data_IF_766581037428
#
_entry.id   IF_766581037428
#
_cell.length_a   1.000
_cell.length_b   1.000
_cell.length_c   1.000
_cell.angle_alpha   90.00
_cell.angle_beta   90.00
_cell.angle_gamma   90.00
#
_symmetry.space_group_name_H-M   'P 1'
#
loop_
_entity.id
_entity.type
_entity.pdbx_description
1 polymer ?
#
# COMPACT_ATOMS: atom_id res chain seq x y z
N UNK A 1 -76.49 -80.78 -59.50
CA UNK A 1 -75.23 -79.75 -59.27
C UNK A 1 -74.02 -80.92 -59.95
N UNK A 2 -73.46 -80.22 -61.06
CA UNK A 2 -71.95 -81.10 -61.43
C UNK A 2 -71.08 -81.42 -60.61
N UNK A 3 -70.36 -82.21 -60.25
CA UNK A 3 -69.51 -82.22 -59.57
C UNK A 3 -68.38 -81.26 -59.78
N UNK A 4 -67.96 -81.37 -60.85
CA UNK A 4 -66.84 -80.28 -61.31
C UNK A 4 -67.23 -78.70 -61.06
N UNK A 5 -68.52 -78.06 -60.77
CA UNK A 5 -68.63 -77.18 -60.94
C UNK A 5 -68.54 -76.93 -58.92
N UNK A 6 -68.69 -77.74 -58.31
CA UNK A 6 -68.48 -77.90 -56.76
C UNK A 6 -66.75 -77.39 -56.48
N UNK A 7 -66.00 -78.28 -57.28
CA UNK A 7 -64.71 -78.54 -57.16
C UNK A 7 -64.15 -77.12 -57.22
N UNK A 8 -64.59 -76.26 -58.23
CA UNK A 8 -64.46 -75.14 -59.17
C UNK A 8 -64.62 -74.00 -58.55
N UNK A 9 -65.80 -74.20 -57.46
CA UNK A 9 -65.94 -72.96 -56.57
C UNK A 9 -65.46 -72.96 -55.45
N UNK A 10 -65.02 -74.10 -55.17
CA UNK A 10 -63.95 -74.32 -53.96
C UNK A 10 -62.53 -73.44 -54.31
N UNK A 11 -62.18 -73.91 -55.44
CA UNK A 11 -60.76 -73.00 -56.16
C UNK A 11 -60.92 -71.35 -56.01
N UNK A 12 -61.84 -70.76 -56.63
CA UNK A 12 -62.47 -69.44 -56.76
C UNK A 12 -62.58 -68.67 -55.15
N UNK A 13 -62.85 -69.62 -54.14
CA UNK A 13 -63.14 -69.17 -52.42
C UNK A 13 -61.42 -69.39 -51.74
N UNK A 14 -60.82 -70.63 -52.25
CA UNK A 14 -59.47 -70.56 -52.01
C UNK A 14 -58.08 -68.90 -52.28
N UNK A 15 -58.66 -68.97 -53.58
CA UNK A 15 -58.28 -68.29 -54.77
C UNK A 15 -58.19 -66.46 -54.32
N UNK A 16 -59.85 -66.32 -54.19
CA UNK A 16 -59.78 -65.29 -52.79
C UNK A 16 -59.67 -65.53 -51.54
N UNK A 17 -59.36 -66.34 -50.73
CA UNK A 17 -58.64 -65.93 -49.63
C UNK A 17 -57.56 -66.15 -49.48
N UNK A 18 -56.69 -66.33 -50.71
CA UNK A 18 -54.94 -66.42 -50.70
C UNK A 18 -54.76 -64.93 -51.30
N UNK A 19 -55.34 -64.37 -52.12
CA UNK A 19 -55.39 -63.32 -52.48
C UNK A 19 -55.76 -61.69 -51.78
N UNK A 20 -56.54 -62.03 -50.77
CA UNK A 20 -56.94 -61.12 -49.36
C UNK A 20 -55.95 -60.97 -48.44
N UNK A 21 -55.06 -62.39 -48.24
CA UNK A 21 -53.65 -62.71 -47.60
C UNK A 21 -52.99 -61.95 -48.36
N UNK A 22 -52.49 -62.37 -49.30
CA UNK A 22 -51.22 -61.37 -49.96
C UNK A 22 -51.55 -60.07 -50.18
N UNK A 23 -52.80 -59.57 -50.60
CA UNK A 23 -53.04 -57.63 -50.46
C UNK A 23 -52.94 -57.85 -49.05
N UNK A 24 -52.80 -57.83 -48.00
CA UNK A 24 -52.65 -57.42 -46.79
C UNK A 24 -51.53 -57.38 -46.42
N UNK A 25 -50.40 -58.59 -46.89
CA UNK A 25 -49.38 -58.28 -46.69
C UNK A 25 -48.53 -56.88 -47.29
N UNK A 26 -49.10 -57.25 -48.33
CA UNK A 26 -48.29 -56.07 -49.33
C UNK A 26 -48.69 -54.75 -49.10
N UNK A 27 -50.01 -54.73 -48.47
CA UNK A 27 -50.46 -53.39 -47.63
C UNK A 27 -49.62 -53.07 -46.72
N UNK A 28 -49.24 -54.16 -45.82
CA UNK A 28 -48.84 -54.08 -44.35
C UNK A 28 -46.79 -53.96 -44.93
N UNK A 29 -46.62 -54.58 -45.77
CA UNK A 29 -45.00 -54.03 -46.02
C UNK A 29 -45.37 -52.39 -46.81
N UNK A 30 -45.95 -52.50 -47.80
CA UNK A 30 -45.82 -50.88 -48.34
C UNK A 30 -46.10 -49.60 -47.18
N UNK A 31 -47.17 -49.95 -45.96
CA UNK A 31 -47.13 -49.30 -45.01
C UNK A 31 -45.74 -49.32 -43.63
N UNK A 32 -45.08 -49.88 -43.51
CA UNK A 32 -43.66 -50.16 -43.18
C UNK A 32 -42.86 -49.50 -43.96
N UNK A 33 -42.93 -49.19 -44.98
CA UNK A 33 -42.05 -48.85 -45.93
C UNK A 33 -42.11 -47.21 -45.82
N UNK A 34 -43.43 -46.73 -46.33
CA UNK A 34 -44.12 -45.67 -45.98
C UNK A 34 -43.25 -45.23 -44.92
N UNK A 35 -43.31 -45.85 -43.37
CA UNK A 35 -42.98 -45.46 -42.25
C UNK A 35 -41.40 -44.81 -41.98
N UNK A 36 -40.89 -45.58 -42.32
CA UNK A 36 -39.43 -46.37 -42.86
C UNK A 36 -39.12 -44.74 -43.23
N UNK A 37 -39.69 -44.70 -44.67
CA UNK A 37 -39.43 -43.29 -45.87
C UNK A 37 -39.63 -42.10 -44.85
N UNK A 38 -40.70 -42.39 -44.34
CA UNK A 38 -41.61 -40.71 -43.43
C UNK A 38 -40.67 -40.63 -42.25
N UNK A 39 -39.72 -41.26 -41.31
CA UNK A 39 -38.98 -41.22 -39.94
C UNK A 39 -37.67 -40.93 -40.34
N UNK A 40 -37.04 -41.90 -41.97
CA UNK A 40 -35.76 -41.36 -42.48
C UNK A 40 -35.57 -39.69 -43.12
N UNK A 41 -37.25 -39.10 -43.80
CA UNK A 41 -37.07 -38.13 -44.09
C UNK A 41 -37.07 -36.77 -42.81
N UNK A 42 -37.54 -37.26 -41.84
CA UNK A 42 -37.78 -36.46 -40.56
C UNK A 42 -36.65 -36.39 -39.91
N UNK A 43 -35.60 -37.52 -39.89
CA UNK A 43 -34.24 -37.53 -39.42
C UNK A 43 -33.06 -36.98 -40.07
N UNK A 44 -33.87 -36.64 -41.30
CA UNK A 44 -32.37 -35.95 -42.51
C UNK A 44 -33.17 -34.68 -42.39
N UNK A 45 -34.19 -34.01 -42.09
CA UNK A 45 -34.42 -32.73 -42.20
C UNK A 45 -34.16 -32.30 -41.01
N UNK A 46 -33.92 -33.10 -39.91
CA UNK A 46 -33.20 -32.78 -38.49
C UNK A 46 -31.84 -32.19 -38.40
N UNK A 47 -31.06 -33.45 -39.00
CA UNK A 47 -29.84 -33.63 -39.22
C UNK A 47 -29.19 -32.40 -39.80
N UNK A 48 -30.21 -31.88 -41.05
CA UNK A 48 -29.84 -30.82 -41.49
C UNK A 48 -29.26 -29.12 -41.24
N UNK A 49 -31.13 -29.35 -39.98
CA UNK A 49 -31.39 -28.40 -39.13
C UNK A 49 -29.83 -28.04 -38.26
N UNK A 50 -29.69 -29.56 -37.37
CA UNK A 50 -28.40 -29.31 -36.47
C UNK A 50 -27.37 -29.12 -37.04
N UNK A 51 -26.94 -29.40 -38.46
CA UNK A 51 -26.11 -29.30 -38.90
C UNK A 51 -25.51 -27.61 -39.14
N UNK A 52 -26.50 -26.80 -40.08
CA UNK A 52 -27.08 -25.60 -40.21
C UNK A 52 -26.70 -25.06 -39.24
N UNK A 53 -26.93 -25.19 -37.87
CA UNK A 53 -27.29 -24.39 -36.24
C UNK A 53 -25.33 -24.71 -35.63
N UNK A 54 -24.76 -25.71 -36.24
CA UNK A 54 -23.77 -25.64 -35.91
C UNK A 54 -22.36 -25.16 -36.64
N UNK A 55 -23.03 -24.73 -37.90
CA UNK A 55 -22.25 -24.04 -38.84
C UNK A 55 -22.27 -22.47 -38.24
N UNK A 56 -23.48 -22.39 -38.32
CA UNK A 56 -23.64 -20.88 -37.89
C UNK A 56 -22.98 -20.13 -36.70
N UNK A 57 -23.05 -21.48 -35.63
CA UNK A 57 -22.53 -21.15 -34.32
C UNK A 57 -20.55 -21.36 -34.89
N UNK A 58 -20.13 -21.89 -35.56
CA UNK A 58 -18.96 -22.24 -35.74
C UNK A 58 -18.35 -20.83 -36.79
N UNK A 59 -19.31 -20.67 -37.08
CA UNK A 59 -18.87 -19.10 -38.21
C UNK A 59 -19.24 -17.64 -37.16
N UNK A 60 -19.88 -17.51 -36.29
CA UNK A 60 -20.19 -16.62 -35.12
C UNK A 60 -19.27 -16.88 -34.72
N UNK A 61 -18.29 -18.15 -34.30
CA UNK A 61 -17.03 -18.45 -33.22
C UNK A 61 -16.17 -18.02 -33.56
N UNK A 62 -16.07 -18.22 -35.28
CA UNK A 62 -14.70 -17.88 -35.72
C UNK A 62 -14.32 -16.19 -36.20
N UNK A 63 -15.61 -15.66 -36.59
CA UNK A 63 -15.85 -13.85 -36.50
C UNK A 63 -15.30 -13.40 -35.24
N UNK A 64 -16.13 -13.95 -33.94
CA UNK A 64 -15.88 -13.44 -32.43
C UNK A 64 -14.02 -13.91 -32.46
N UNK A 65 -13.51 -14.62 -32.81
CA UNK A 65 -12.12 -15.11 -32.13
C UNK A 65 -11.73 -13.96 -33.12
N UNK A 66 -11.88 -13.64 -34.37
CA UNK A 66 -11.15 -12.60 -35.61
C UNK A 66 -11.14 -11.38 -34.38
N UNK A 67 -12.44 -11.44 -34.24
CA UNK A 67 -12.94 -9.42 -33.92
C UNK A 67 -11.71 -9.45 -32.52
N UNK A 68 -11.63 -10.69 -31.01
CA UNK A 68 -10.99 -10.39 -30.28
C UNK A 68 -9.49 -10.48 -30.72
N UNK A 69 -8.92 -11.46 -31.88
CA UNK A 69 -7.46 -11.51 -32.13
C UNK A 69 -6.80 -10.14 -32.74
N UNK A 70 -8.12 -9.41 -33.43
CA UNK A 70 -7.93 -8.23 -34.23
C UNK A 70 -7.29 -7.09 -33.16
N UNK A 71 -7.65 -7.12 -31.72
CA UNK A 71 -7.41 -6.11 -30.60
C UNK A 71 -6.29 -6.58 -29.88
N UNK A 72 -5.67 -7.52 -30.16
CA UNK A 72 -4.43 -7.95 -29.89
C UNK A 72 -2.80 -7.63 -30.38
N UNK A 73 -3.68 -7.06 -32.23
CA UNK A 73 -2.55 -6.86 -33.21
C UNK A 73 -1.60 -8.36 -33.60
N UNK A 74 -0.90 -8.14 -34.10
CA UNK A 74 0.59 -9.52 -34.31
C UNK A 74 0.84 -10.05 -32.49
N UNK A 75 0.63 -11.53 -32.87
CA UNK A 75 0.83 -12.10 -31.92
C UNK A 75 2.12 -13.01 -32.49
N UNK A 76 3.20 -13.29 -31.25
CA UNK A 76 4.23 -13.83 -31.54
C UNK A 76 4.55 -15.03 -29.94
N UNK A 77 4.43 -16.59 -30.66
CA UNK A 77 4.38 -16.77 -29.41
C UNK A 77 6.05 -18.25 -28.99
N UNK A 78 6.42 -17.99 -27.87
CA UNK A 78 7.31 -18.98 -27.95
C UNK A 78 8.57 -17.95 -28.47
N UNK A 79 8.60 -16.89 -28.54
CA UNK A 79 10.03 -16.16 -28.92
C UNK A 79 10.78 -16.35 -27.53
N UNK A 80 12.28 -16.45 -28.06
CA UNK A 80 13.19 -16.58 -27.06
C UNK A 80 13.67 -15.22 -26.65
N UNK A 81 13.30 -15.60 -25.40
CA UNK A 81 13.74 -13.61 -24.67
C UNK A 81 14.50 -13.59 -23.43
N UNK A 82 15.94 -13.10 -23.83
CA UNK A 82 16.41 -12.60 -22.80
C UNK A 82 16.18 -11.44 -22.06
N UNK A 83 16.57 -11.55 -20.34
CA UNK A 83 16.03 -10.74 -19.60
C UNK A 83 17.56 -10.25 -19.05
N UNK A 84 18.09 -9.11 -19.00
CA UNK A 84 18.82 -8.25 -18.45
C UNK A 84 18.69 -8.13 -16.74
N UNK A 85 18.90 -9.08 -15.99
CA UNK A 85 18.00 -9.21 -14.60
C UNK A 85 18.03 -7.82 -13.57
N UNK A 86 19.43 -6.66 -14.02
CA UNK A 86 19.79 -5.18 -13.97
C UNK A 86 18.82 -4.27 -13.92
N UNK A 87 18.89 -4.25 -15.20
CA UNK A 87 17.92 -3.36 -16.01
C UNK A 87 16.33 -3.63 -16.83
N UNK A 88 15.84 -4.78 -16.34
CA UNK A 88 15.26 -5.49 -17.45
C UNK A 88 14.82 -5.58 -18.78
N UNK A 89 15.62 -5.01 -19.48
CA UNK A 89 16.01 -4.87 -20.82
C UNK A 89 15.97 -6.48 -21.45
N UNK A 90 15.03 -6.28 -22.94
CA UNK A 90 14.24 -7.72 -22.87
C UNK A 90 15.33 -7.81 -24.78
N UNK A 91 16.13 -8.21 -25.12
CA UNK A 91 16.35 -9.32 -25.87
C UNK A 91 15.92 -10.13 -26.31
N UNK A 92 15.42 -9.65 -28.63
CA UNK A 92 14.78 -10.73 -28.93
C UNK A 92 15.19 -11.11 -30.26
N UNK A 93 15.63 -12.03 -30.64
CA UNK A 93 15.54 -12.09 -32.51
C UNK A 93 14.98 -11.90 -33.72
N UNK A 94 15.52 -10.80 -34.33
CA UNK A 94 14.15 -10.90 -35.44
C UNK A 94 13.92 -11.27 -36.25
N UNK A 95 14.65 -13.02 -36.42
CA UNK A 95 13.71 -14.12 -37.28
C UNK A 95 12.81 -14.53 -36.14
N UNK A 96 12.66 -14.51 -35.33
CA UNK A 96 11.36 -14.65 -34.61
C UNK A 96 10.30 -14.12 -34.53
N UNK A 97 10.46 -12.42 -34.96
CA UNK A 97 9.30 -11.29 -35.04
C UNK A 97 9.56 -10.82 -36.15
N UNK A 98 9.14 -11.64 -37.54
CA UNK A 98 9.65 -11.04 -38.91
C UNK A 98 8.26 -9.56 -38.93
N UNK A 99 7.03 -9.68 -38.61
CA UNK A 99 6.88 -8.74 -38.63
C UNK A 99 7.05 -7.20 -37.85
N UNK A 100 7.53 -7.27 -36.51
CA UNK A 100 8.67 -6.66 -36.22
C UNK A 100 9.50 -5.74 -37.20
N UNK A 101 10.37 -6.51 -37.97
CA UNK A 101 10.98 -6.24 -38.52
C UNK A 101 10.42 -5.54 -39.64
N UNK A 102 9.32 -5.73 -40.39
CA UNK A 102 8.92 -5.23 -42.01
C UNK A 102 8.30 -4.38 -41.17
N UNK A 103 7.48 -3.79 -39.83
CA UNK A 103 7.05 -2.30 -39.35
C UNK A 103 8.00 -1.75 -39.63
N UNK A 104 9.78 -2.17 -38.67
CA UNK A 104 10.67 -0.99 -38.59
C UNK A 104 11.31 -0.57 -39.87
N UNK A 105 11.44 -1.64 -40.90
CA UNK A 105 11.66 -0.77 -42.19
C UNK A 105 10.97 0.04 -42.54
N UNK A 106 9.15 -0.39 -42.61
CA UNK A 106 8.48 0.42 -43.57
C UNK A 106 8.36 2.19 -42.43
N UNK A 107 8.77 2.08 -41.25
CA UNK A 107 8.95 3.14 -40.45
C UNK A 107 9.84 4.18 -40.33
N UNK A 108 11.36 3.84 -41.42
CA UNK A 108 12.53 4.32 -41.79
C UNK A 108 12.68 4.11 -40.33
N UNK A 109 12.45 3.19 -39.24
CA UNK A 109 13.10 3.36 -37.79
C UNK A 109 13.12 4.75 -37.10
N UNK A 110 11.77 5.32 -38.06
CA UNK A 110 12.00 7.05 -37.43
C UNK A 110 11.07 6.88 -35.97
N UNK A 111 10.02 6.03 -35.38
CA UNK A 111 9.03 5.97 -34.61
C UNK A 111 9.49 4.46 -33.69
N UNK A 112 9.68 4.82 -32.42
CA UNK A 112 10.03 3.67 -31.67
C UNK A 112 8.80 3.16 -31.49
N UNK A 113 9.18 1.40 -31.69
CA UNK A 113 8.50 0.20 -31.68
C UNK A 113 8.27 -0.36 -29.93
N UNK A 114 6.86 -0.46 -29.88
CA UNK A 114 6.39 -0.92 -28.58
C UNK A 114 5.79 -2.45 -28.82
N UNK A 115 6.34 -2.77 -28.00
CA UNK A 115 5.78 -4.55 -27.68
C UNK A 115 5.49 -4.61 -26.32
N UNK A 116 4.18 -5.29 -26.50
CA UNK A 116 3.93 -5.76 -24.48
C UNK A 116 4.45 -7.73 -24.36
N UNK A 117 4.50 -7.86 -23.11
CA UNK A 117 5.62 -9.04 -23.27
C UNK A 117 4.73 -10.25 -22.10
N UNK A 118 4.81 -11.17 -22.55
CA UNK A 118 3.82 -11.63 -21.38
C UNK A 118 4.66 -12.90 -21.64
N UNK A 119 4.91 -13.20 -19.85
CA UNK A 119 5.70 -14.34 -19.66
C UNK A 119 4.56 -15.70 -19.75
N UNK A 120 5.34 -17.11 -19.95
CA UNK A 120 4.98 -17.83 -19.91
C UNK A 120 4.64 -18.78 -18.81
N UNK A 121 3.83 -19.45 -18.01
CA UNK A 121 3.91 -20.15 -16.57
C UNK A 121 3.47 -21.46 -17.25
N UNK A 122 4.13 -22.38 -15.89
CA UNK A 122 3.85 -23.96 -15.56
C UNK A 122 2.15 -23.94 -16.35
N UNK A 123 2.09 -24.94 -16.77
CA UNK A 123 0.46 -24.95 -17.31
C UNK A 123 -0.84 -23.95 -18.33
N UNK A 124 0.26 -23.30 -18.42
CA UNK A 124 -0.35 -22.72 -20.05
C UNK A 124 -0.44 -21.63 -20.36
N UNK A 125 -0.62 -21.00 -18.49
CA UNK A 125 -0.95 -19.62 -18.01
C UNK A 125 -0.05 -18.85 -18.38
N UNK A 126 -0.41 -17.63 -19.07
CA UNK A 126 0.34 -16.22 -19.34
C UNK A 126 0.33 -14.76 -18.49
N UNK A 127 1.69 -14.50 -17.85
CA UNK A 127 1.08 -13.26 -17.20
C UNK A 127 1.76 -11.97 -17.96
N UNK A 128 1.21 -11.15 -17.90
CA UNK A 128 1.66 -9.91 -18.39
C UNK A 128 2.42 -9.53 -17.22
N UNK A 129 3.95 -8.86 -17.55
CA UNK A 129 5.22 -8.35 -17.62
C UNK A 129 4.93 -6.85 -17.94
N UNK A 130 4.88 -5.97 -18.60
CA UNK A 130 4.11 -4.74 -19.20
C UNK A 130 5.13 -4.45 -20.79
N UNK A 131 4.77 -3.16 -20.84
CA UNK A 131 5.38 -2.49 -22.30
C UNK A 131 6.43 -2.02 -22.52
N UNK A 132 7.18 -3.14 -23.35
CA UNK A 132 8.37 -2.43 -23.73
C UNK A 132 8.49 -1.90 -25.22
N UNK A 133 9.79 -0.72 -25.04
CA UNK A 133 9.59 0.23 -26.39
C UNK A 133 11.23 0.04 -27.05
N UNK A 134 11.40 -0.31 -28.60
CA UNK A 134 12.72 -0.18 -29.02
C UNK A 134 13.07 0.59 -28.15
N UNK A 135 14.69 -0.18 -28.34
CA UNK A 135 16.08 1.28 -27.96
C UNK A 135 17.47 0.86 -29.04
N UNK A 136 17.30 1.82 -29.87
CA UNK A 136 17.98 2.09 -30.87
C UNK A 136 17.51 1.27 -32.10
N UNK A 137 18.83 0.89 -32.96
CA UNK A 137 18.48 0.04 -34.22
C UNK A 137 18.93 -1.39 -34.22
N UNK A 138 18.49 -2.03 -34.57
CA UNK A 138 18.24 -3.58 -34.30
C UNK A 138 20.26 -4.07 -34.51
N UNK A 139 20.69 -4.33 -33.86
CA UNK A 139 22.18 -4.70 -34.23
C UNK A 139 22.36 -6.41 -34.39
N UNK A 140 22.80 -6.66 -35.56
CA UNK A 140 23.28 -8.23 -36.00
C UNK A 140 21.98 -8.82 -36.18
N UNK A 141 20.76 -8.72 -36.32
CA UNK A 141 19.49 -9.45 -36.04
C UNK A 141 18.83 -9.67 -34.91
N UNK A 142 19.37 -9.01 -33.64
CA UNK A 142 18.80 -8.45 -32.21
C UNK A 142 18.60 -7.48 -31.83
N UNK A 143 17.23 -7.32 -31.55
CA UNK A 143 16.86 -6.44 -30.68
C UNK A 143 16.39 -6.20 -29.42
N UNK A 144 16.98 -5.06 -28.52
CA UNK A 144 16.86 -4.44 -27.32
C UNK A 144 16.03 -3.78 -27.18
N UNK A 145 15.08 -4.34 -25.82
CA UNK A 145 13.41 -3.55 -25.59
C UNK A 145 13.39 -2.90 -24.33
N UNK A 146 13.73 -1.54 -24.20
CA UNK A 146 13.38 -0.88 -22.86
C UNK A 146 12.11 -0.97 -22.01
N UNK A 147 11.55 -1.21 -21.17
CA UNK A 147 10.54 -0.99 -20.31
C UNK A 147 10.23 0.32 -20.35
N UNK A 148 8.66 0.77 -20.88
CA UNK A 148 8.37 2.09 -20.62
C UNK A 148 8.31 2.58 -19.12
N UNK A 149 8.32 1.90 -17.96
CA UNK A 149 8.32 2.68 -17.32
C UNK A 149 9.22 1.83 -16.13
N UNK A 150 9.56 3.46 -15.38
CA UNK A 150 11.05 3.00 -14.39
C UNK A 150 10.69 1.71 -13.55
N UNK A 151 11.46 0.54 -13.46
CA UNK A 151 11.67 -0.62 -12.34
C UNK A 151 11.86 -0.23 -10.85
N UNK A 152 11.00 -0.62 -10.31
CA UNK A 152 11.18 -0.68 -8.60
C UNK A 152 12.22 -1.62 -8.13
N UNK A 153 12.48 -1.33 -7.17
CA UNK A 153 13.01 -2.65 -6.02
C UNK A 153 12.12 -3.74 -5.81
N UNK A 154 10.95 -3.71 -5.37
CA UNK A 154 10.07 -4.57 -5.63
C UNK A 154 9.05 -5.01 -7.22
N UNK A 155 9.50 -5.14 -7.97
CA UNK A 155 9.29 -5.54 -9.52
C UNK A 155 10.01 -6.95 -10.17
N UNK A 156 10.98 -7.32 -8.77
CA UNK A 156 11.67 -8.47 -8.78
C UNK A 156 11.55 -9.14 -10.45
N UNK A 157 12.59 -8.14 -11.12
CA UNK A 157 12.96 -8.54 -12.76
C UNK A 157 14.16 -9.69 -12.57
N UNK A 158 14.71 -9.99 -11.44
CA UNK A 158 15.57 -11.74 -11.46
C UNK A 158 14.50 -12.74 -11.54
N UNK A 159 13.05 -12.21 -11.20
CA UNK A 159 11.41 -13.60 -11.46
C UNK A 159 11.10 -13.48 -12.40
N UNK A 160 11.78 -12.63 -13.96
CA UNK A 160 11.15 -12.92 -15.08
C UNK A 160 11.78 -13.48 -15.86
N UNK A 161 12.42 -14.83 -15.96
CA UNK A 161 13.22 -15.20 -16.32
C UNK A 161 13.61 -15.60 -17.48
N UNK A 162 14.37 -15.79 -17.89
CA UNK A 162 14.84 -15.76 -19.52
C UNK A 162 13.76 -17.14 -19.86
N UNK A 163 13.97 -16.55 -21.34
CA UNK A 163 12.79 -18.20 -21.84
C UNK A 163 11.93 -17.89 -22.67
N UNK A 164 10.80 -18.60 -23.17
CA UNK A 164 9.98 -18.56 -23.71
C UNK A 164 8.72 -17.87 -24.00
N UNK A 165 8.37 -16.48 -24.27
CA UNK A 165 7.93 -15.64 -24.02
C UNK A 165 6.61 -15.43 -25.24
N UNK A 166 5.52 -14.72 -24.95
CA UNK A 166 4.78 -14.26 -25.70
C UNK A 166 4.94 -12.86 -25.73
N UNK A 167 4.86 -12.27 -27.24
CA UNK A 167 5.24 -10.87 -27.07
C UNK A 167 3.39 -10.45 -28.50
N UNK A 168 3.10 -9.36 -28.21
CA UNK A 168 2.28 -8.68 -28.66
C UNK A 168 2.33 -6.89 -29.11
N UNK A 169 2.16 -6.59 -29.97
CA UNK A 169 1.75 -5.50 -30.59
C UNK A 169 1.15 -4.36 -30.35
N UNK A 170 -0.19 -5.11 -29.98
CA UNK A 170 -1.42 -4.17 -29.27
C UNK A 170 -2.13 -4.80 -28.11
N UNK A 171 -1.96 -3.82 -27.19
CA UNK A 171 -3.62 -4.36 -26.01
C UNK A 171 -4.92 -3.91 -26.49
N UNK A 172 -5.99 -4.77 -26.32
CA UNK A 172 -7.35 -4.30 -26.39
C UNK A 172 -7.51 -2.79 -25.60
N UNK A 173 -8.24 -1.61 -26.06
CA UNK A 173 -8.39 -0.78 -25.30
C UNK A 173 -8.89 -0.97 -24.34
N UNK A 174 -10.30 -1.80 -24.26
CA UNK A 174 -10.84 -2.10 -23.02
C UNK A 174 -9.97 -2.38 -21.57
N UNK A 175 -8.64 -2.79 -21.66
CA UNK A 175 -7.84 -3.19 -21.04
C UNK A 175 -6.80 -2.17 -20.68
N UNK A 176 -6.39 -0.91 -21.74
CA UNK A 176 -5.57 0.26 -21.57
C UNK A 176 -6.09 1.10 -20.18
N UNK A 177 -7.31 1.34 -20.01
CA UNK A 177 -7.61 1.94 -18.92
C UNK A 177 -6.97 1.59 -17.82
N UNK A 178 -7.14 0.32 -17.35
CA UNK A 178 -7.28 -0.38 -16.29
C UNK A 178 -5.41 -0.66 -16.00
N UNK A 179 -4.51 -0.50 -17.00
CA UNK A 179 -3.41 -0.64 -16.44
C UNK A 179 -2.32 0.86 -16.17
N UNK A 180 -3.63 2.04 -17.03
CA UNK A 180 -2.84 3.46 -16.87
C UNK A 180 -3.71 3.49 -15.20
N UNK A 181 -4.99 3.42 -14.69
CA UNK A 181 -5.22 3.42 -13.53
C UNK A 181 -4.36 2.91 -12.42
N UNK A 182 -3.46 1.16 -12.73
CA UNK A 182 -2.48 0.55 -11.88
C UNK A 182 -1.40 1.73 -12.15
N UNK A 183 -1.04 2.01 -13.06
CA UNK A 183 0.19 2.71 -13.54
C UNK A 183 0.25 4.15 -12.34
N UNK A 184 -1.00 4.78 -11.92
CA UNK A 184 -1.50 6.10 -11.29
C UNK A 184 -1.25 5.55 -9.84
N UNK A 185 -1.89 4.36 -9.84
CA UNK A 185 -1.88 3.83 -8.09
C UNK A 185 -0.78 3.96 -8.01
N UNK A 186 0.36 2.82 -8.79
CA UNK A 186 1.50 2.43 -8.30
C UNK A 186 2.52 3.86 -8.00
N UNK A 187 2.59 4.92 -9.10
CA UNK A 187 3.19 5.98 -8.94
C UNK A 187 2.94 6.93 -7.80
N UNK A 188 1.22 6.57 -6.94
CA UNK A 188 0.75 7.24 -5.72
C UNK A 188 1.51 6.79 -4.61
N UNK A 189 1.58 5.42 -4.81
CA UNK A 189 2.15 4.68 -3.92
C UNK A 189 4.11 4.64 -3.44
N UNK A 190 4.59 5.03 -4.97
CA UNK A 190 6.06 5.24 -4.67
C UNK A 190 6.13 6.77 -3.94
N UNK A 191 5.23 7.68 -4.52
CA UNK A 191 5.27 8.96 -3.44
C UNK A 191 5.24 9.01 -2.12
N UNK A 192 4.21 8.14 -2.02
CA UNK A 192 3.73 7.92 -0.04
C UNK A 192 4.88 7.25 0.62
N UNK A 193 5.57 6.76 -0.07
CA UNK A 193 6.45 5.70 0.55
C UNK A 193 7.92 6.59 0.46
N UNK A 194 8.08 7.28 -0.75
CA UNK A 194 9.36 8.59 -0.64
C UNK A 194 9.03 9.17 0.67
N UNK A 195 7.74 9.76 0.47
CA UNK A 195 7.28 11.11 1.81
C UNK A 195 7.10 10.35 3.24
N UNK A 196 6.69 9.24 3.53
CA UNK A 196 7.67 8.61 4.48
C UNK A 196 9.12 8.58 4.77
N UNK A 197 9.67 8.04 3.75
CA UNK A 197 10.76 7.99 4.06
C UNK A 197 11.46 9.42 4.68
N UNK A 198 11.28 10.63 3.66
CA UNK A 198 11.78 11.76 4.24
C UNK A 198 10.98 11.87 5.40
N UNK A 199 9.79 11.96 5.95
CA UNK A 199 9.04 12.72 7.31
C UNK A 199 10.12 11.25 8.56
N UNK A 200 10.22 10.03 8.02
CA UNK A 200 11.55 9.39 9.20
C UNK A 200 12.97 9.95 9.31
N UNK A 201 13.50 10.27 8.07
CA UNK A 201 14.99 11.10 7.96
C UNK A 201 14.67 12.58 9.17
N UNK A 202 13.41 13.52 8.73
CA UNK A 202 13.13 14.42 9.58
C UNK A 202 12.72 14.13 11.46
N UNK A 203 12.54 13.26 11.61
CA UNK A 203 12.00 12.65 13.00
C UNK A 203 13.10 12.57 13.62
N UNK A 204 13.82 11.64 12.58
CA UNK A 204 15.88 11.32 13.27
C UNK A 204 16.38 12.77 13.56
N UNK A 205 16.56 13.39 12.46
CA UNK A 205 17.09 14.75 12.61
C UNK A 205 16.20 15.55 13.74
N UNK A 206 15.73 15.86 14.48
CA UNK A 206 14.66 16.35 15.14
C UNK A 206 15.14 15.86 16.57
N UNK A 207 15.10 14.72 16.67
CA UNK A 207 15.02 13.87 17.52
C UNK A 207 16.69 13.98 18.27
N UNK A 208 17.19 13.99 16.96
CA UNK A 208 19.17 14.46 17.57
C UNK A 208 18.89 15.61 18.42
N UNK A 209 18.61 16.23 17.53
CA UNK A 209 18.37 18.20 18.41
C UNK A 209 17.80 17.89 19.67
N UNK A 210 16.42 17.54 19.59
CA UNK A 210 15.92 17.55 20.84
C UNK A 210 16.67 17.07 21.62
N UNK A 211 17.90 15.98 21.65
CA UNK A 211 18.85 15.00 22.60
C UNK A 211 19.66 15.76 23.22
N UNK A 212 20.46 16.16 22.17
CA UNK A 212 21.73 17.81 22.16
C UNK A 212 20.23 18.60 23.59
N UNK A 213 19.54 19.30 22.96
CA UNK A 213 18.60 20.37 23.96
C UNK A 213 18.63 20.10 25.41
N UNK A 214 18.23 18.61 25.42
CA UNK A 214 18.05 17.88 26.70
C UNK A 214 19.11 17.48 27.51
N UNK A 215 20.09 17.46 26.91
CA UNK A 215 21.65 17.06 27.41
C UNK A 215 21.83 18.67 28.03
N UNK A 216 22.18 19.97 27.31
CA UNK A 216 22.22 21.24 27.99
C UNK A 216 21.44 21.58 28.41
N UNK A 217 20.19 21.01 28.57
CA UNK A 217 19.60 21.91 30.01
C UNK A 217 19.78 20.91 31.24
N UNK A 218 19.83 19.34 30.96
CA UNK A 218 20.10 18.74 31.98
C UNK A 218 21.49 18.95 32.95
N UNK A 219 22.70 19.84 31.73
CA UNK A 219 24.18 20.17 32.23
C UNK A 219 23.81 21.43 33.35
N UNK A 220 22.97 22.35 32.32
CA UNK A 220 22.60 23.87 32.91
C UNK A 220 22.39 23.57 34.40
N UNK A 221 21.00 22.74 34.60
CA UNK A 221 20.24 22.52 35.71
C UNK A 221 21.32 21.91 36.94
N UNK A 222 22.09 20.96 36.36
CA UNK A 222 22.57 20.08 37.73
C UNK A 222 24.14 20.67 37.31
N UNK A 223 24.51 21.40 36.79
CA UNK A 223 26.08 21.75 36.73
C UNK A 223 27.62 20.49 36.24
N UNK A 224 27.10 19.59 35.72
CA UNK A 224 27.61 18.44 35.17
C UNK A 224 28.42 19.57 33.73
N UNK A 225 28.89 20.58 33.77
CA UNK A 225 29.53 20.78 32.59
C UNK A 225 31.39 20.82 32.84
N UNK A 226 31.63 19.42 32.34
CA UNK A 226 32.96 19.27 32.58
C UNK A 226 33.80 20.38 31.84
N UNK A 227 33.54 21.44 31.29
CA UNK A 227 33.86 22.99 30.11
C UNK A 227 34.28 23.96 31.02
N UNK A 228 33.05 23.53 31.73
CA UNK A 228 33.03 24.96 32.88
C UNK A 228 33.78 25.12 33.95
N UNK A 229 34.45 24.09 34.11
CA UNK A 229 35.23 23.77 35.58
C UNK A 229 36.47 24.31 35.79
N UNK A 230 36.99 25.09 34.61
CA UNK A 230 38.08 25.60 34.56
C UNK A 230 37.84 27.53 34.89
N UNK A 231 36.90 27.19 34.90
CA UNK A 231 36.14 29.07 34.51
C UNK A 231 35.96 29.79 35.88
N UNK A 232 35.89 28.82 37.22
CA UNK A 232 35.39 29.51 38.30
C UNK A 232 36.16 30.21 38.64
N UNK A 233 35.64 31.09 39.16
CA UNK A 233 35.80 32.93 39.95
C UNK A 233 35.91 33.71 38.24
N UNK A 234 35.18 33.33 37.20
CA UNK A 234 35.22 33.97 36.20
C UNK A 234 33.94 34.20 35.48
N UNK A 235 33.19 33.07 35.85
CA UNK A 235 31.67 33.04 35.76
C UNK A 235 31.37 33.33 36.81
N UNK A 236 30.50 33.53 37.40
CA UNK A 236 28.96 33.02 38.18
C UNK A 236 28.82 32.17 38.81
N UNK A 237 29.23 31.33 40.00
CA UNK A 237 28.93 30.10 41.03
C UNK A 237 28.03 29.19 39.91
N UNK A 238 26.39 29.72 39.50
CA UNK A 238 25.57 28.75 39.73
C UNK A 238 25.24 28.57 38.26
N UNK A 239 26.45 29.14 37.51
CA UNK A 239 26.25 28.34 36.00
C UNK A 239 27.57 27.72 35.82
N UNK A 240 28.35 26.82 36.86
CA UNK A 240 29.25 26.13 36.69
C UNK A 240 28.55 24.92 37.96
N UNK A 241 28.79 25.37 38.86
CA UNK A 241 28.17 24.23 39.82
C UNK A 241 26.42 23.80 39.76
N UNK A 242 25.69 24.05 38.76
CA UNK A 242 24.35 24.25 38.56
C UNK A 242 23.31 25.04 39.38
N UNK A 243 22.21 25.18 38.13
CA UNK A 243 20.92 26.25 39.11
C UNK A 243 20.85 25.83 40.56
N UNK A 244 20.31 24.08 40.74
CA UNK A 244 19.79 23.77 41.15
C UNK A 244 20.83 24.01 42.66
N UNK A 245 22.13 23.44 42.82
CA UNK A 245 22.84 23.76 43.83
C UNK A 245 23.15 25.24 44.11
N UNK A 246 23.01 26.21 43.18
CA UNK A 246 22.63 27.51 43.81
C UNK A 246 21.75 28.10 44.59
N UNK A 247 20.17 27.42 44.06
CA UNK A 247 18.92 27.75 45.29
C UNK A 247 19.42 26.86 46.30
N UNK A 248 20.00 25.53 46.01
CA UNK A 248 20.13 25.04 47.77
C UNK A 248 21.26 26.05 48.49
N UNK A 249 22.09 26.72 48.00
CA UNK A 249 22.68 27.34 48.83
C UNK A 249 22.63 28.73 49.26
N UNK A 250 21.67 29.19 48.46
CA UNK A 250 20.94 30.47 48.53
C UNK A 250 19.66 30.56 49.72
N UNK A 251 19.19 29.14 49.91
CA UNK A 251 17.89 28.27 51.11
C UNK A 251 18.94 28.52 52.13
N UNK A 252 19.88 28.09 52.07
CA UNK A 252 20.83 27.85 53.54
C UNK A 252 21.41 28.97 53.81
N UNK A 253 21.79 29.96 52.84
CA UNK A 253 21.81 32.01 53.59
C UNK A 253 20.45 32.09 54.25
N UNK A 254 19.53 31.84 53.40
CA UNK A 254 18.47 32.16 53.97
C UNK A 254 18.00 31.95 55.50
N UNK A 255 18.24 30.56 55.77
CA UNK A 255 17.59 29.94 56.90
C UNK A 255 18.68 30.25 57.90
N UNK A 256 19.98 30.39 57.58
CA UNK A 256 21.08 31.33 59.07
C UNK A 256 20.63 32.93 59.27
N UNK A 257 20.48 33.44 57.81
CA UNK A 257 19.78 35.22 57.96
C UNK A 257 18.57 34.86 59.11
N UNK A 258 17.85 34.04 58.80
CA UNK A 258 16.69 33.83 59.90
C UNK A 258 16.66 33.25 61.31
N UNK A 259 18.18 32.23 61.33
CA UNK A 259 18.47 32.30 62.96
C UNK A 259 19.18 32.82 63.34
N UNK A 260 19.39 33.90 62.98
CA UNK A 260 20.12 35.40 63.37
C UNK A 260 19.00 36.68 63.82
N UNK A 261 18.43 36.60 62.97
CA UNK A 261 17.06 37.33 63.28
C UNK A 261 16.13 37.03 64.68
N UNK A 262 16.11 35.64 64.33
CA UNK A 262 15.32 35.22 65.48
C UNK A 262 16.22 34.88 66.62
N UNK A 263 17.62 35.06 66.84
CA UNK A 263 18.19 35.16 67.79
C UNK A 263 18.36 36.08 68.81
N UNK A 264 18.06 37.41 67.46
CA UNK A 264 18.38 39.05 67.71
C UNK A 264 16.76 39.43 68.59
N UNK A 265 15.56 38.77 68.18
CA UNK A 265 14.66 39.08 68.67
C UNK A 265 14.09 38.51 70.04
N UNK A 266 15.13 37.24 70.26
CA UNK A 266 14.78 36.95 71.40
C UNK A 266 15.91 37.95 72.52
N UNK A 267 16.70 38.12 72.31
CA UNK A 267 17.89 39.37 72.81
C UNK A 267 17.19 40.64 72.91
N UNK A 268 16.48 41.15 72.12
CA UNK A 268 15.26 42.18 72.21
C UNK A 268 14.59 42.25 72.84
N UNK A 269 13.74 40.80 72.93
CA UNK A 269 12.78 40.77 74.12
C UNK A 269 13.53 40.73 75.44
N UNK A 270 14.16 40.17 75.75
CA UNK A 270 14.92 39.85 77.11
C UNK A 270 15.57 41.23 77.74
N UNK A 271 16.25 41.88 76.43
CA UNK A 271 16.71 43.59 77.31
C UNK A 271 15.74 44.06 77.71
N UNK A 272 14.42 43.87 76.64
CA UNK A 272 13.03 45.10 76.97
C UNK A 272 12.29 44.94 78.07
N UNK A 273 12.52 43.30 78.87
CA UNK A 273 11.77 42.55 79.20
C UNK A 273 12.52 43.11 80.90
N UNK A 274 13.67 43.03 80.61
CA UNK A 274 15.10 43.46 81.71
C UNK A 274 14.60 45.10 82.19
N UNK A 275 14.76 46.12 80.71
CA UNK A 275 14.55 47.83 81.01
C UNK A 275 13.30 47.52 81.66
N UNK A 276 12.16 47.03 81.53
CA UNK A 276 10.68 46.95 82.24
C UNK A 276 10.49 46.91 84.19
N UNK A 277 11.57 45.60 83.44
CA UNK A 277 11.75 44.94 85.05
C UNK A 277 12.50 46.35 86.42
N UNK A 278 13.22 46.96 85.33
CA UNK A 278 14.11 47.76 86.46
C UNK A 278 13.55 49.57 86.05
N UNK A 279 12.57 49.94 85.25
CA UNK A 279 11.46 50.66 85.57
C UNK A 279 10.70 50.54 86.92
N UNK A 280 9.62 49.45 86.78
CA UNK A 280 9.20 48.89 88.22
C UNK A 280 9.82 49.17 89.26
N UNK A 281 11.36 48.70 89.39
CA UNK A 281 12.03 48.44 90.50
C UNK A 281 12.55 49.81 90.97
N UNK A 282 12.68 50.51 89.73
CA UNK A 282 12.99 52.75 90.58
C UNK A 282 11.84 52.75 91.08
N UNK A 283 10.33 52.93 90.25
CA UNK A 283 9.46 53.52 90.77
C UNK A 283 8.82 52.82 92.22
N UNK A 284 8.92 51.86 92.56
CA UNK A 284 8.75 51.07 93.83
C UNK A 284 9.95 51.61 94.89
N UNK A 285 10.87 51.41 94.40
CA UNK A 285 12.24 52.60 95.52
C UNK A 285 11.61 53.75 95.83
N UNK A 286 11.27 54.74 94.86
CA UNK A 286 10.75 55.87 94.82
C UNK A 286 9.89 56.15 95.66
N UNK A 287 8.89 55.42 95.60
CA UNK A 287 7.86 55.32 96.56
C UNK A 287 8.23 54.64 97.77
N UNK A 288 9.47 54.23 98.14
CA UNK A 288 9.90 53.81 99.70
C UNK A 288 10.73 54.90 100.18
N UNK A 289 11.14 55.98 99.33
CA UNK A 289 12.33 56.80 100.21
C UNK A 289 11.05 57.91 101.35
N UNK A 290 12.07 57.81 101.81
CA UNK A 290 11.20 58.90 103.37
C UNK A 290 11.24 60.65 102.92
N UNK A 291 9.96 60.91 102.13
CA UNK A 291 9.53 62.01 101.61
C UNK A 291 9.43 62.12 100.39
N UNK A 292 9.15 61.20 99.77
CA UNK A 292 8.11 61.06 98.52
C UNK A 292 6.78 61.95 98.53
N UNK A 293 6.98 63.06 97.38
CA UNK A 293 5.80 64.04 97.11
C UNK A 293 5.26 62.97 95.86
N UNK A 294 4.13 63.11 95.35
CA UNK A 294 3.63 62.40 94.16
C UNK A 294 4.20 62.59 93.13
N UNK A 295 4.89 62.26 91.93
CA UNK A 295 5.65 62.18 90.92
C UNK A 295 4.41 61.78 90.01
N UNK A 296 4.25 62.92 89.19
CA UNK A 296 3.41 62.96 87.94
C UNK A 296 3.54 62.37 87.24
N UNK A 297 2.14 61.38 86.63
CA UNK A 297 1.97 60.54 85.69
C UNK A 297 2.59 60.76 84.50
N UNK A 298 4.07 59.72 84.33
CA UNK A 298 4.61 59.98 82.75
C UNK A 298 4.01 59.56 82.00
N UNK A 299 3.13 60.91 80.58
CA UNK A 299 2.76 60.19 79.15
C UNK A 299 3.26 59.68 78.74
N UNK A 300 2.82 58.21 78.40
CA UNK A 300 3.33 56.87 77.17
C UNK A 300 3.25 57.39 76.13
N UNK A 301 4.20 57.88 75.43
CA UNK A 301 4.39 58.11 73.81
C UNK A 301 4.02 56.98 73.08
N UNK A 302 2.29 56.84 72.39
CA UNK A 302 2.63 55.60 71.86
C UNK A 302 3.43 55.71 70.67
N UNK A 303 4.89 55.44 70.11
CA UNK A 303 5.16 55.67 68.93
C UNK A 303 4.60 54.40 67.97
N UNK A 304 3.09 55.20 67.21
CA UNK A 304 3.27 54.37 66.33
C UNK A 304 4.08 53.19 65.45
N UNK A 305 4.56 52.47 65.06
CA UNK A 305 4.95 51.80 64.09
C UNK A 305 4.18 51.76 62.81
N UNK A 306 4.48 52.28 61.94
CA UNK A 306 3.59 52.03 60.55
C UNK A 306 5.20 51.84 59.78
N UNK A 307 5.47 50.84 58.95
CA UNK A 307 5.59 50.03 57.97
C UNK A 307 4.83 48.77 57.55
#
# INVERSE_FOLDING_TARGET
MHTLGKVFAWFIVLGAGAAVVLTARTHQVRSSWHKSLSKQRTDYESHVNDLRKAEFIRDAAVVDLANVKRGWGTVWDDVDVRVNPQNGYLQTSDQQTPEVVALAAANNQQQPMMVHGFIKLAGGNVRFIGTFIQEGAAQGGVRIWKPTWQLRPGDQVAAWSSGKWRLRTLIPAHQKTRFVNLEVLLTQGDQTASDKGLDANIKDAVDVVADEQLRLRFAELMGENADLAGLKGKLPDHMIDGLVRAIAAAEEERNVAIERVDALRRDLKTNHDRANRLLKQNADLERSLPGAAPAAAVTRVSQNSRK
#
